data_IF_582863060484
#
_entry.id   IF_582863060484
#
_cell.length_a   1.000
_cell.length_b   1.000
_cell.length_c   1.000
_cell.angle_alpha   90.00
_cell.angle_beta   90.00
_cell.angle_gamma   90.00
#
_symmetry.space_group_name_H-M   'P 1'
#
loop_
_entity.id
_entity.type
_entity.pdbx_description
1 polymer ?
#
# COMPACT_ATOMS: atom_id res chain seq x y z
N UNK A 1 0.03 -12.06 -13.02
CA UNK A 1 0.73 -11.26 -11.84
C UNK A 1 2.20 -11.28 -12.97
N UNK A 2 2.47 -9.54 -12.53
CA UNK A 2 4.11 -9.63 -12.83
C UNK A 2 5.24 -9.70 -11.71
N UNK A 3 6.21 -10.70 -11.82
CA UNK A 3 7.01 -11.24 -10.66
C UNK A 3 7.18 -10.07 -9.73
N UNK A 4 7.75 -8.92 -10.15
CA UNK A 4 7.76 -7.43 -9.30
C UNK A 4 6.72 -7.15 -8.35
N UNK A 5 5.66 -7.33 -8.67
CA UNK A 5 4.59 -7.02 -7.32
C UNK A 5 4.19 -8.38 -6.35
N UNK A 6 4.56 -9.58 -7.03
CA UNK A 6 4.53 -10.71 -6.03
C UNK A 6 6.07 -10.42 -5.33
N UNK A 7 7.02 -10.13 -5.39
CA UNK A 7 7.88 -10.14 -4.42
C UNK A 7 7.62 -8.58 -3.64
N UNK A 8 7.64 -7.36 -4.24
CA UNK A 8 7.13 -6.42 -3.33
C UNK A 8 6.21 -6.98 -2.56
N UNK A 9 5.19 -7.47 -2.42
CA UNK A 9 4.03 -8.11 -1.27
C UNK A 9 5.05 -8.95 -0.30
N UNK A 10 5.28 -9.90 -1.40
CA UNK A 10 5.57 -10.73 0.09
C UNK A 10 6.86 -9.73 1.36
N UNK A 11 7.82 -9.00 0.67
CA UNK A 11 8.85 -8.07 1.59
C UNK A 11 8.04 -7.72 2.24
N UNK A 12 7.00 -7.12 1.93
CA UNK A 12 5.94 -6.04 2.61
C UNK A 12 5.26 -6.88 3.65
N UNK A 13 4.68 -7.88 3.19
CA UNK A 13 4.06 -8.79 3.67
C UNK A 13 5.05 -9.24 5.30
N UNK A 14 6.39 -9.62 5.07
CA UNK A 14 7.27 -10.38 6.15
C UNK A 14 7.98 -9.23 7.01
N UNK A 15 7.93 -8.06 6.24
CA UNK A 15 8.70 -6.98 7.56
C UNK A 15 7.49 -5.89 7.23
N UNK A 16 6.30 -5.77 8.09
CA UNK A 16 5.43 -4.94 7.62
C UNK A 16 5.71 -3.77 8.67
N UNK A 17 6.67 -3.80 9.59
CA UNK A 17 7.35 -2.39 10.71
C UNK A 17 8.35 -2.11 9.86
N UNK A 18 8.95 -2.21 8.78
CA UNK A 18 9.86 -1.87 8.20
C UNK A 18 9.76 -1.11 6.20
N UNK A 19 8.49 -1.08 6.84
CA UNK A 19 8.20 -0.69 4.98
C UNK A 19 8.87 1.19 3.92
N UNK A 20 8.42 1.15 3.47
CA UNK A 20 9.43 2.61 3.13
C UNK A 20 7.95 2.75 2.34
N UNK A 21 7.45 4.39 2.85
CA UNK A 21 6.37 5.22 2.75
C UNK A 21 6.36 5.18 0.93
N UNK A 22 7.44 5.38 0.52
CA UNK A 22 7.27 5.02 -1.37
C UNK A 22 7.19 3.30 -1.89
N UNK A 23 7.46 2.53 -1.39
CA UNK A 23 6.90 1.46 -1.21
C UNK A 23 5.86 0.84 -1.43
N UNK A 24 5.04 1.59 -0.03
CA UNK A 24 3.59 1.51 0.15
C UNK A 24 2.63 1.80 -0.46
N UNK A 25 3.21 3.75 -1.19
CA UNK A 25 2.31 4.04 -2.20
C UNK A 25 2.63 2.77 -3.87
N UNK A 26 3.69 2.65 -3.86
CA UNK A 26 4.07 1.50 -5.26
C UNK A 26 3.13 0.60 -5.16
N UNK A 27 2.89 -0.27 -4.11
CA UNK A 27 1.94 -1.35 -3.61
C UNK A 27 1.06 -1.17 -3.97
N UNK A 28 0.12 -0.22 -3.41
CA UNK A 28 -1.22 0.72 -3.82
C UNK A 28 -1.31 0.78 -5.07
N UNK A 29 -0.43 1.61 -5.68
CA UNK A 29 -0.65 1.50 -7.65
C UNK A 29 -0.86 0.21 -8.08
N UNK A 30 0.30 -0.65 -8.04
CA UNK A 30 0.12 -1.99 -8.48
C UNK A 30 -1.10 -2.40 -8.17
N UNK A 31 -1.45 -2.40 -7.22
CA UNK A 31 -2.93 -3.23 -6.74
C UNK A 31 -4.09 -2.50 -7.15
N UNK A 32 -3.87 -1.86 -7.98
CA UNK A 32 -5.24 -1.12 -8.33
C UNK A 32 -5.57 0.46 -7.95
N UNK A 33 -4.91 0.95 -6.96
CA UNK A 33 -5.53 1.94 -6.53
C UNK A 33 -4.69 3.16 -7.17
N UNK A 34 -5.85 4.28 -7.31
CA UNK A 34 -5.74 5.15 -8.07
C UNK A 34 -5.63 6.40 -7.46
N UNK A 35 -4.16 7.35 -7.60
CA UNK A 35 -4.14 8.40 -6.65
C UNK A 35 -4.88 9.58 -7.01
N UNK A 36 -5.28 10.34 -6.19
CA UNK A 36 -6.64 11.14 -6.27
C UNK A 36 -6.25 12.58 -5.53
N UNK A 37 -5.63 12.94 -4.56
CA UNK A 37 -5.10 14.28 -3.95
C UNK A 37 -3.99 14.14 -3.21
N UNK A 38 -2.88 15.17 -2.85
CA UNK A 38 -2.28 15.12 -2.02
C UNK A 38 -2.22 16.63 -1.06
N UNK A 39 -2.01 16.16 0.28
CA UNK A 39 -2.22 17.60 0.84
C UNK A 39 -0.90 17.60 1.98
N UNK A 40 -0.28 18.28 1.92
CA UNK A 40 1.22 18.03 2.67
C UNK A 40 1.76 17.22 2.45
N UNK A 41 1.95 16.31 3.53
CA UNK A 41 3.03 14.66 3.78
C UNK A 41 1.98 13.76 3.05
N UNK A 42 0.47 14.01 2.95
CA UNK A 42 -0.63 12.57 2.90
C UNK A 42 -1.28 12.39 1.74
N UNK A 43 -0.94 11.44 0.92
CA UNK A 43 -1.60 10.89 -0.13
C UNK A 43 -2.89 10.13 -0.01
N UNK A 44 -3.75 10.54 -0.60
CA UNK A 44 -5.02 9.72 -0.95
C UNK A 44 -4.94 9.21 -2.05
N UNK A 45 -5.63 7.73 -2.36
CA UNK A 45 -5.97 6.63 -3.15
C UNK A 45 -6.89 6.69 -3.09
N UNK A 46 -7.67 6.19 -4.35
CA UNK A 46 -9.11 5.34 -4.35
C UNK A 46 -9.32 4.12 -5.37
N UNK A 47 -9.65 3.24 -4.99
CA UNK A 47 -9.62 2.07 -5.67
C UNK A 47 -11.28 1.98 -6.53
N UNK A 48 -10.60 1.99 -7.90
CA UNK A 48 -12.28 2.17 -8.83
C UNK A 48 -13.38 1.17 -8.30
N UNK A 49 -12.91 -0.33 -8.52
CA UNK A 49 -13.58 -1.14 -8.11
C UNK A 49 -14.25 -0.79 -6.68
N UNK A 50 -13.29 -1.74 -6.13
CA UNK A 50 -13.89 -1.75 -4.46
C UNK A 50 -14.32 -0.33 -3.61
N UNK A 51 -14.29 0.80 -4.25
CA UNK A 51 -14.27 2.15 -3.72
C UNK A 51 -14.07 2.34 -2.52
N UNK A 52 -13.00 1.89 -2.07
CA UNK A 52 -11.78 2.04 -0.75
C UNK A 52 -10.76 3.12 -0.99
N UNK A 53 -10.54 3.64 0.20
CA UNK A 53 -10.14 4.79 0.21
C UNK A 53 -8.93 4.28 0.73
N UNK A 54 -7.44 4.60 0.72
CA UNK A 54 -6.54 5.00 1.55
C UNK A 54 -5.74 5.87 1.58
N UNK A 55 -5.61 6.34 3.31
CA UNK A 55 -5.18 7.91 3.38
C UNK A 55 -3.55 7.25 3.73
N UNK A 56 -2.60 7.75 2.70
CA UNK A 56 -1.45 7.38 3.18
C UNK A 56 -1.09 8.33 4.22
N UNK A 57 0.39 8.44 5.14
CA UNK A 57 0.76 8.99 5.50
C UNK A 57 2.02 8.69 5.93
N UNK A 58 3.31 9.07 5.60
CA UNK A 58 4.94 8.79 6.29
C UNK A 58 4.59 8.95 8.20
N UNK A 59 5.72 7.98 8.26
CA UNK A 59 5.69 8.30 9.66
C UNK A 59 6.29 9.26 10.49
N UNK A 60 5.74 10.04 11.43
CA UNK A 60 6.03 11.00 12.11
C UNK A 60 7.84 10.87 12.41
N UNK A 61 7.82 9.86 13.44
CA UNK A 61 9.47 9.82 13.73
C UNK A 61 10.62 9.19 12.55
N UNK A 62 9.74 8.89 11.55
CA UNK A 62 11.16 8.92 10.17
C UNK A 62 10.27 8.70 9.09
N UNK A 63 10.41 10.04 8.24
CA UNK A 63 9.43 10.51 6.85
C UNK A 63 10.13 9.57 5.92
N UNK A 64 10.62 8.43 5.97
CA UNK A 64 11.03 7.84 4.64
C UNK A 64 10.29 6.61 5.16
N UNK A 65 9.78 6.29 6.34
CA UNK A 65 8.79 4.65 6.31
C UNK A 65 7.58 5.10 6.23
N UNK A 66 6.69 4.00 6.08
CA UNK A 66 5.50 4.17 6.09
C UNK A 66 4.48 3.80 7.82
N UNK A 67 3.79 4.33 7.80
CA UNK A 67 3.58 4.44 9.49
C UNK A 67 2.41 2.15 9.09
N UNK A 68 2.75 1.35 10.93
CA UNK A 68 2.62 0.17 10.31
C UNK A 68 0.94 -0.34 10.04
N UNK A 69 0.64 0.66 10.37
CA UNK A 69 -1.33 0.18 10.57
C UNK A 69 -1.51 0.24 8.79
N UNK A 70 -0.87 1.38 8.47
CA UNK A 70 -1.09 1.67 6.81
C UNK A 70 -1.01 0.70 5.96
N UNK A 71 0.44 -0.18 6.41
CA UNK A 71 1.11 -1.44 5.86
C UNK A 71 -0.14 -2.38 5.80
N UNK A 72 -0.04 -2.78 7.25
CA UNK A 72 -1.60 -3.29 7.16
C UNK A 72 -3.18 -3.50 6.84
N UNK A 73 -3.80 -2.12 6.67
CA UNK A 73 -4.60 -1.55 5.92
C UNK A 73 -4.42 -2.02 4.76
N UNK A 74 -3.20 -1.93 3.87
CA UNK A 74 -3.16 -2.23 2.63
C UNK A 74 -2.81 -4.01 2.68
N UNK A 75 -2.09 -4.64 3.49
CA UNK A 75 -2.15 -6.15 3.03
C UNK A 75 -3.46 -6.97 3.00
N UNK A 76 -4.25 -6.25 3.84
CA UNK A 76 -5.69 -6.88 4.83
C UNK A 76 -6.44 -6.45 3.33
N UNK A 77 -6.85 -5.36 2.80
CA UNK A 77 -7.11 -5.04 1.22
C UNK A 77 -6.95 -6.18 0.42
N UNK A 78 -5.56 -6.46 0.02
CA UNK A 78 -4.82 -7.34 -0.84
C UNK A 78 -5.62 -8.62 -0.60
N UNK A 79 -5.71 -8.94 0.65
CA UNK A 79 -6.21 -10.93 1.08
C UNK A 79 -7.36 -10.68 1.06
N UNK A 80 -8.11 -9.77 1.35
CA UNK A 80 -9.76 -9.75 1.74
C UNK A 80 -10.01 -9.97 0.02
N UNK A 81 -9.71 -8.94 -0.66
CA UNK A 81 -10.26 -8.93 -2.51
C UNK A 81 -9.34 -10.38 -3.38
N UNK A 82 -8.13 -10.63 -2.24
CA UNK A 82 -7.87 -11.34 -3.66
C UNK A 82 -6.99 -10.86 -4.33
N UNK A 83 -6.52 -9.60 -4.15
CA UNK A 83 -6.63 -9.07 -5.32
C UNK A 83 -5.03 -9.22 -6.08
N UNK A 84 -4.37 -10.09 -4.89
CA UNK A 84 -3.14 -10.88 -5.42
C UNK A 84 -3.41 -12.57 -5.01
N UNK A 85 -4.27 -12.65 -6.44
CA UNK A 85 -4.57 -14.46 -6.36
C UNK A 85 -3.25 -14.73 -7.06
N UNK A 86 -2.94 -15.83 -6.18
CA UNK A 86 -2.27 -16.99 -6.62
C UNK A 86 -2.74 -17.69 -7.35
N UNK A 87 -1.47 -17.71 -9.31
CA UNK A 87 -2.07 -18.36 -9.81
C UNK A 87 -1.27 -19.98 -9.56
#
# INVERSE_FOLDING_TARGET
MTDRLLKLYIKIKNSPTNVSFLDLCKLAEEVGFVFRSKSGSHSIYKHPIYGNIMNFQPDKRNKSKAKKYQVSQLIDFIDDNKVVKEG
#
